data_IF_283406991955
#
_entry.id   IF_283406991955
#
_cell.length_a   1.000
_cell.length_b   1.000
_cell.length_c   1.000
_cell.angle_alpha   90.00
_cell.angle_beta   90.00
_cell.angle_gamma   90.00
#
_symmetry.space_group_name_H-M   'P 1'
#
loop_
_entity.id
_entity.type
_entity.pdbx_description
1 polymer ?
#
# COMPACT_ATOMS: atom_id res chain seq x y z
N UNK A 1 20.14 6.80 5.35
CA UNK A 1 19.20 6.55 4.97
C UNK A 1 18.21 6.78 3.85
N UNK A 2 18.07 5.38 3.39
CA UNK A 2 17.54 5.73 1.81
C UNK A 2 16.27 5.83 1.76
N UNK A 3 15.92 6.73 0.96
CA UNK A 3 14.37 6.68 0.64
C UNK A 3 13.55 5.91 0.64
N UNK A 4 12.20 6.19 0.72
CA UNK A 4 11.20 4.86 0.80
C UNK A 4 10.95 4.91 -0.68
N UNK A 5 11.09 3.31 -1.81
CA UNK A 5 10.67 3.54 -3.12
C UNK A 5 9.56 2.45 -2.88
N UNK A 6 9.10 2.85 -3.52
CA UNK A 6 6.90 1.89 -3.59
C UNK A 6 7.30 1.60 -5.08
N UNK A 7 7.60 0.13 -5.27
CA UNK A 7 7.33 -0.58 -6.83
C UNK A 7 6.42 -0.59 -7.58
N UNK A 8 5.43 -1.17 -6.27
CA UNK A 8 4.03 -1.01 -7.23
C UNK A 8 3.29 -1.22 -6.19
N UNK A 9 1.48 -1.41 -6.56
CA UNK A 9 0.31 -2.24 -5.62
C UNK A 9 -0.72 -2.81 -6.06
N UNK A 10 -1.21 -3.55 -5.56
CA UNK A 10 -1.57 -4.95 -6.12
C UNK A 10 -2.91 -4.74 -5.24
N UNK A 11 -3.79 -4.60 -5.77
CA UNK A 11 -5.48 -4.93 -4.54
C UNK A 11 -5.41 -7.20 -4.61
N UNK A 12 -5.52 -7.35 -3.38
CA UNK A 12 -4.69 -8.72 -3.01
C UNK A 12 -6.13 -9.12 -2.08
N UNK A 13 -7.46 -8.11 -1.97
CA UNK A 13 -8.38 -8.59 -1.21
C UNK A 13 -9.74 -7.40 -1.29
N UNK A 14 -10.92 -8.26 -1.62
CA UNK A 14 -12.28 -7.67 -2.24
C UNK A 14 -13.27 -6.95 -1.00
N UNK A 15 -13.16 -7.57 0.04
CA UNK A 15 -13.92 -7.31 1.71
C UNK A 15 -13.58 -7.41 2.76
N UNK A 16 -12.29 -6.76 3.10
CA UNK A 16 -12.03 -5.52 2.81
C UNK A 16 -11.70 -5.18 1.72
N UNK A 17 -11.25 -3.82 0.90
CA UNK A 17 -10.67 -3.51 -0.30
C UNK A 17 -9.01 -3.78 0.03
N UNK A 18 -8.06 -4.79 -0.45
CA UNK A 18 -7.06 -4.96 0.71
C UNK A 18 -5.63 -5.08 -0.57
N UNK A 19 -4.94 -3.65 -0.35
CA UNK A 19 -3.91 -3.67 -1.08
C UNK A 19 -2.52 -4.14 -0.50
N UNK A 20 -1.50 -4.44 -1.72
CA UNK A 20 -0.14 -5.17 -0.94
C UNK A 20 0.88 -4.17 -1.45
N UNK A 21 1.49 -3.31 -0.94
CA UNK A 21 2.19 -2.46 -1.27
C UNK A 21 3.53 -2.89 -1.18
N UNK A 22 4.76 -3.16 -2.41
CA UNK A 22 6.22 -3.89 -2.33
C UNK A 22 6.88 -2.47 -2.52
N UNK A 23 7.66 -2.77 -1.55
CA UNK A 23 8.78 -1.60 -1.62
C UNK A 23 10.08 -1.78 -1.42
N UNK A 24 10.96 -0.61 -0.71
CA UNK A 24 12.65 -1.25 -0.98
C UNK A 24 12.83 -1.59 0.30
N UNK A 25 11.93 -1.36 1.44
CA UNK A 25 12.14 -2.03 2.65
C UNK A 25 11.19 -2.88 3.37
N UNK A 26 11.24 -3.62 4.39
CA UNK A 26 10.85 -4.25 5.22
C UNK A 26 9.84 -3.76 6.16
N UNK A 27 8.83 -4.09 7.05
CA UNK A 27 8.23 -3.92 7.55
C UNK A 27 6.70 -2.23 7.36
N UNK A 28 6.36 -2.26 8.17
CA UNK A 28 5.43 -1.35 7.86
C UNK A 28 5.47 -0.07 7.47
N UNK A 29 4.55 0.91 6.75
CA UNK A 29 4.74 2.27 6.16
C UNK A 29 5.05 3.06 7.41
N UNK A 30 5.43 4.33 6.78
CA UNK A 30 5.10 5.12 8.24
C UNK A 30 3.99 5.52 7.80
N UNK A 31 2.96 6.16 9.17
CA UNK A 31 1.36 6.05 8.58
C UNK A 31 1.69 7.44 7.86
N UNK A 32 1.90 8.55 7.38
CA UNK A 32 2.02 9.57 6.39
C UNK A 32 1.53 9.20 5.09
N UNK A 33 2.82 8.08 5.00
CA UNK A 33 2.07 7.57 3.31
C UNK A 33 1.52 6.48 3.37
N UNK A 34 0.69 5.62 4.51
CA UNK A 34 0.31 5.00 4.35
C UNK A 34 -1.29 5.78 4.14
N UNK A 35 -1.53 6.49 4.96
CA UNK A 35 -2.54 7.48 4.72
C UNK A 35 -2.85 8.21 3.73
N UNK A 36 -1.79 8.88 3.43
CA UNK A 36 -1.49 9.11 1.64
C UNK A 36 -1.87 8.47 0.83
N UNK A 37 -1.37 7.44 0.85
CA UNK A 37 -2.20 6.05 -0.10
C UNK A 37 -3.62 5.86 -0.11
N UNK A 38 -3.76 5.74 1.31
CA UNK A 38 -5.30 5.20 1.32
C UNK A 38 -5.69 6.23 0.41
N UNK A 39 -5.72 7.64 0.97
CA UNK A 39 -6.57 8.73 0.28
C UNK A 39 -6.53 9.04 -1.36
N UNK A 40 -5.49 8.36 -1.74
CA UNK A 40 -5.33 8.58 -3.42
C UNK A 40 -6.23 7.33 -3.78
N UNK A 41 -6.07 5.97 -3.12
CA UNK A 41 -7.07 5.18 -3.57
C UNK A 41 -8.51 5.41 -3.74
N UNK A 42 -8.88 5.81 -2.69
CA UNK A 42 -10.26 6.06 -2.07
C UNK A 42 -10.72 7.56 -3.12
N UNK A 43 -9.95 8.32 -3.54
CA UNK A 43 -10.15 9.66 -4.30
C UNK A 43 -10.60 8.73 -6.08
N UNK A 44 -9.52 7.76 -6.46
CA UNK A 44 -9.37 6.94 -7.70
C UNK A 44 -10.43 6.27 -7.72
N UNK A 45 -10.90 5.56 -6.95
CA UNK A 45 -11.77 4.63 -7.17
C UNK A 45 -13.05 5.06 -6.45
N UNK A 46 -13.02 5.42 -5.33
CA UNK A 46 -14.99 5.98 -4.64
C UNK A 46 -14.86 5.00 -3.73
N UNK A 47 -14.08 4.15 -2.92
CA UNK A 47 -14.44 3.27 -1.72
C UNK A 47 -14.63 4.15 -0.26
N UNK A 48 -15.96 4.51 -0.79
CA UNK A 48 -17.00 5.15 0.57
C UNK A 48 -17.45 4.10 1.12
N UNK A 49 -17.26 4.31 2.62
CA UNK A 49 -17.82 3.29 3.39
C UNK A 49 -17.32 1.74 4.24
N UNK A 50 -16.20 1.85 3.01
CA UNK A 50 -15.55 0.62 3.58
C UNK A 50 -14.26 1.00 3.97
N UNK A 51 -13.46 0.19 4.68
CA UNK A 51 -12.12 0.75 5.88
C UNK A 51 -11.03 -0.10 3.92
N UNK A 52 -10.06 0.48 3.82
CA UNK A 52 -8.99 0.24 3.06
C UNK A 52 -8.20 -0.18 3.96
N UNK A 53 -7.68 -1.56 3.39
CA UNK A 53 -6.60 -2.02 4.14
C UNK A 53 -5.01 -1.98 3.42
N UNK A 54 -3.56 -1.17 4.09
CA UNK A 54 -2.81 -1.08 3.22
C UNK A 54 -2.03 -2.18 3.78
N UNK A 55 -1.21 -3.19 3.17
CA UNK A 55 -0.35 -4.13 3.57
C UNK A 55 0.90 -4.15 3.27
N UNK A 56 2.40 -3.32 4.01
CA UNK A 56 3.55 -3.57 3.16
C UNK A 56 4.72 -4.85 3.17
N UNK A 57 4.66 -4.77 2.04
CA UNK A 57 6.33 -6.07 1.85
C UNK A 57 7.85 -5.72 1.11
N UNK A 58 8.62 -5.99 1.44
CA UNK A 58 9.59 -5.91 0.79
C UNK A 58 9.79 -6.51 -0.29
N UNK A 59 9.91 -6.24 -1.54
CA UNK A 59 9.86 -6.82 -2.95
C UNK A 59 11.34 -7.75 -2.19
N UNK A 60 11.60 -9.07 -2.82
CA UNK A 60 12.36 -9.69 -3.29
C UNK A 60 13.12 -9.53 -4.51
N UNK A 61 14.66 -9.15 -4.41
CA UNK A 61 14.82 -8.95 -5.70
C UNK A 61 15.22 -10.60 -6.27
N UNK A 62 13.88 -11.28 -7.55
CA UNK A 62 14.46 -12.25 -7.85
C UNK A 62 16.01 -12.13 -8.61
N UNK A 63 16.73 -13.60 -8.19
CA UNK A 63 18.02 -13.34 -8.64
C UNK A 63 17.46 -13.41 -10.27
#
# INVERSE_FOLDING_TARGET
NKPLRLYYLTQAGVAPPTFVAFTNRAGKLHFSVERYLENRIREQFGFAGTPIVIKSRARQRRA
#
